data_IF_229382993190
#
_entry.id   IF_229382993190
#
_cell.length_a   1.000
_cell.length_b   1.000
_cell.length_c   1.000
_cell.angle_alpha   90.00
_cell.angle_beta   90.00
_cell.angle_gamma   90.00
#
_symmetry.space_group_name_H-M   'P 1'
#
loop_
_entity.id
_entity.type
_entity.pdbx_description
1 polymer ?
#
# COMPACT_ATOMS: atom_id res chain seq x y z
N UNK A 1 9.82 2.17 -0.35
CA UNK A 1 10.23 3.93 0.12
C UNK A 1 8.46 4.67 0.20
N UNK A 2 8.98 5.67 0.79
CA UNK A 2 8.19 6.76 0.56
C UNK A 2 8.20 7.88 -0.44
N UNK A 3 7.46 8.21 -0.53
CA UNK A 3 8.15 9.69 -2.14
C UNK A 3 7.56 10.71 -1.71
N UNK A 4 8.57 12.09 -1.93
CA UNK A 4 7.91 13.36 -1.55
C UNK A 4 7.30 13.74 -2.11
N UNK A 5 6.26 14.80 -2.04
CA UNK A 5 5.42 14.77 -3.06
C UNK A 5 6.32 16.55 -3.84
N UNK A 6 5.86 16.60 -5.20
CA UNK A 6 6.29 17.22 -5.88
C UNK A 6 8.08 17.11 -6.06
N UNK A 7 8.37 16.09 -5.50
CA UNK A 7 9.80 15.56 -6.11
C UNK A 7 10.27 15.71 -7.62
N UNK A 8 10.97 16.30 -8.11
CA UNK A 8 11.57 16.43 -9.89
C UNK A 8 11.42 15.00 -10.81
N UNK A 9 12.00 14.15 -10.11
CA UNK A 9 11.73 12.92 -9.96
C UNK A 9 10.63 12.06 -9.50
N UNK A 10 9.29 12.36 -9.04
CA UNK A 10 8.33 11.82 -8.34
C UNK A 10 7.55 10.80 -9.73
N UNK A 11 7.29 10.95 -10.33
CA UNK A 11 6.58 10.04 -11.79
C UNK A 11 7.43 9.37 -12.49
N UNK A 12 9.08 9.48 -12.15
CA UNK A 12 9.89 9.13 -13.24
C UNK A 12 10.91 8.54 -12.90
N UNK A 13 10.86 8.05 -11.52
CA UNK A 13 11.97 7.13 -10.81
C UNK A 13 12.20 5.48 -11.60
N UNK A 14 13.19 5.33 -11.48
CA UNK A 14 13.66 4.63 -12.58
C UNK A 14 13.16 2.61 -12.03
N UNK A 15 12.06 2.96 -10.98
CA UNK A 15 12.28 1.34 -10.63
C UNK A 15 10.85 1.81 -10.44
N UNK A 16 9.65 1.40 -11.71
CA UNK A 16 7.79 0.98 -11.94
C UNK A 16 7.51 1.48 -10.40
N UNK A 17 7.81 1.66 -9.43
CA UNK A 17 7.26 1.27 -8.05
C UNK A 17 6.53 2.37 -7.52
N UNK A 18 6.52 3.82 -7.96
CA UNK A 18 5.75 4.77 -7.02
C UNK A 18 4.30 4.72 -6.95
N UNK A 19 3.81 4.45 -6.12
CA UNK A 19 2.32 4.07 -5.78
C UNK A 19 1.89 5.58 -5.21
N UNK A 20 0.59 6.25 -5.54
CA UNK A 20 0.19 7.14 -5.66
C UNK A 20 0.16 7.21 -3.51
N UNK A 21 -0.54 5.69 -3.06
CA UNK A 21 -0.49 5.63 -1.53
C UNK A 21 1.47 6.08 -0.95
N UNK A 22 1.85 5.32 -1.64
CA UNK A 22 3.65 5.75 -0.56
C UNK A 22 3.95 7.18 -1.18
N UNK A 23 3.31 8.22 -2.27
CA UNK A 23 3.64 9.86 -1.72
C UNK A 23 3.21 10.61 -0.51
N UNK A 24 3.80 10.72 -0.26
CA UNK A 24 3.68 11.91 1.04
C UNK A 24 4.41 13.23 1.22
N UNK A 25 3.64 14.13 2.25
CA UNK A 25 3.68 15.88 2.28
C UNK A 25 4.46 15.59 3.66
N UNK A 26 5.77 16.85 3.72
CA UNK A 26 6.47 16.99 4.88
C UNK A 26 5.48 18.21 5.54
N UNK A 27 5.13 18.31 6.89
CA UNK A 27 4.33 19.15 7.43
C UNK A 27 5.24 19.41 8.68
N UNK A 28 5.08 20.59 9.44
CA UNK A 28 5.94 20.97 10.62
C UNK A 28 5.59 20.30 12.09
N UNK A 29 6.53 20.03 12.78
CA UNK A 29 6.56 19.65 14.05
C UNK A 29 5.50 20.49 14.50
N UNK A 30 4.99 21.02 15.04
CA UNK A 30 4.45 22.26 15.69
C UNK A 30 4.81 21.53 17.22
N UNK A 31 3.74 22.49 18.32
CA UNK A 31 3.80 22.41 19.83
C UNK A 31 4.03 20.73 20.42
N UNK A 32 3.14 20.04 19.82
CA UNK A 32 3.00 18.69 20.46
C UNK A 32 4.61 18.06 20.38
N UNK A 33 5.01 17.81 19.39
CA UNK A 33 6.36 16.98 18.47
C UNK A 33 7.74 17.92 18.86
N UNK A 34 7.63 19.23 19.25
CA UNK A 34 8.55 20.39 19.44
C UNK A 34 8.78 19.57 20.71
N UNK A 35 8.06 19.96 22.12
CA UNK A 35 7.85 19.27 23.28
C UNK A 35 8.56 17.92 23.52
N UNK A 36 7.60 17.16 22.69
CA UNK A 36 7.92 15.67 22.59
C UNK A 36 9.29 15.24 22.71
N UNK A 37 9.96 15.92 21.64
CA UNK A 37 11.10 15.47 20.98
C UNK A 37 12.41 16.42 20.93
N UNK A 38 12.11 17.89 21.84
CA UNK A 38 13.03 19.01 21.69
C UNK A 38 13.79 19.68 20.39
N UNK A 39 12.29 19.60 19.77
CA UNK A 39 12.74 20.52 18.44
C UNK A 39 11.83 21.59 18.50
N UNK A 40 12.38 22.01 17.35
CA UNK A 40 11.31 23.76 17.13
C UNK A 40 10.43 23.56 16.72
N UNK A 41 9.25 24.24 16.81
CA UNK A 41 7.92 23.88 16.41
C UNK A 41 8.52 23.88 14.71
N UNK A 42 8.76 24.66 13.81
CA UNK A 42 8.41 24.81 12.75
C UNK A 42 9.70 23.50 12.10
N UNK A 43 10.21 22.68 12.58
CA UNK A 43 10.89 21.66 12.24
C UNK A 43 10.45 20.61 11.32
N UNK A 44 10.48 19.85 9.95
CA UNK A 44 10.16 19.24 9.15
C UNK A 44 9.40 17.66 9.83
N UNK A 45 8.62 17.49 10.22
CA UNK A 45 7.31 16.28 10.76
C UNK A 45 7.14 15.42 9.15
N UNK A 46 7.28 14.26 8.96
CA UNK A 46 6.69 13.31 8.54
C UNK A 46 6.03 12.30 9.24
N UNK A 47 4.69 12.01 9.01
CA UNK A 47 4.25 10.83 9.32
C UNK A 47 3.69 9.95 7.82
N UNK A 48 3.42 8.92 8.75
CA UNK A 48 3.05 7.50 7.58
C UNK A 48 2.45 6.61 8.63
N UNK A 49 1.79 5.78 8.23
CA UNK A 49 1.27 4.40 9.05
C UNK A 49 1.52 3.64 8.25
N UNK A 50 1.90 2.68 8.69
CA UNK A 50 2.28 1.25 8.00
C UNK A 50 1.06 0.38 8.64
N UNK A 51 -0.06 0.09 7.74
CA UNK A 51 -0.55 -0.92 8.27
C UNK A 51 -0.16 -2.76 7.87
N UNK A 52 0.00 -3.30 9.07
CA UNK A 52 0.34 -4.69 8.29
C UNK A 52 -1.25 -5.29 8.70
N UNK A 53 -1.35 -6.38 8.02
CA UNK A 53 -2.06 -7.48 7.30
C UNK A 53 -1.49 -8.44 7.50
N UNK A 54 -2.54 -9.54 8.13
CA UNK A 54 -2.44 -11.14 8.91
C UNK A 54 -2.11 -11.88 6.68
N UNK A 55 -1.41 -13.01 7.76
CA UNK A 55 -1.18 -13.64 6.58
C UNK A 55 -2.35 -14.32 6.62
N UNK A 56 -3.55 -14.64 6.95
CA UNK A 56 -4.82 -15.54 6.74
C UNK A 56 -5.67 -14.19 6.10
N UNK A 57 -5.68 -13.08 6.29
CA UNK A 57 -6.17 -11.57 5.96
C UNK A 57 -6.08 -11.63 4.53
N UNK A 58 -4.38 -11.82 3.76
CA UNK A 58 -3.73 -11.55 2.80
C UNK A 58 -3.83 -12.53 1.75
N UNK A 59 -4.29 -14.16 2.40
CA UNK A 59 -4.62 -15.38 1.53
C UNK A 59 -6.35 -14.63 0.92
N UNK A 60 -6.63 -14.98 1.86
CA UNK A 60 -8.35 -14.46 1.63
C UNK A 60 -8.70 -13.62 0.65
N UNK A 61 -7.88 -12.45 0.90
CA UNK A 61 -8.31 -11.00 -0.26
C UNK A 61 -7.41 -11.56 -1.57
N UNK A 62 -7.06 -12.41 -1.71
CA UNK A 62 -6.08 -12.65 -2.64
C UNK A 62 -6.96 -13.97 -3.65
N UNK A 63 -7.41 -14.79 -2.44
CA UNK A 63 -8.00 -15.81 -3.38
C UNK A 63 -9.75 -14.96 -4.00
N UNK A 64 -10.42 -14.12 -3.26
CA UNK A 64 -11.39 -13.50 -3.48
C UNK A 64 -11.21 -12.59 -4.80
N UNK A 65 -9.92 -12.03 -4.86
CA UNK A 65 -8.92 -11.61 -5.90
C UNK A 65 -9.80 -12.10 -7.07
N UNK A 66 -8.70 -13.35 -6.86
CA UNK A 66 -8.55 -14.46 -8.48
C UNK A 66 -9.86 -14.50 -8.90
N UNK A 67 -10.99 -15.24 -8.00
CA UNK A 67 -12.00 -15.55 -8.15
C UNK A 67 -13.16 -14.48 -8.76
N UNK A 68 -13.10 -13.13 -8.21
CA UNK A 68 -13.63 -12.17 -9.26
C UNK A 68 -12.79 -11.93 -10.58
N UNK A 69 -12.12 -11.82 -10.75
CA UNK A 69 -11.04 -12.00 -12.11
C UNK A 69 -10.88 -12.44 -12.98
N UNK A 70 -11.29 -14.26 -12.35
CA UNK A 70 -10.95 -15.17 -13.38
C UNK A 70 -13.43 -15.36 -13.61
N UNK A 71 -14.13 -14.76 -12.59
CA UNK A 71 -15.58 -14.41 -13.51
C UNK A 71 -15.77 -13.87 -14.50
N UNK A 72 -15.07 -12.65 -14.39
CA UNK A 72 -14.58 -11.68 -15.23
C UNK A 72 -14.33 -12.05 -16.14
N UNK A 73 -13.92 -13.26 -16.62
CA UNK A 73 -13.13 -14.11 -17.84
C UNK A 73 -14.23 -15.20 -18.23
N UNK A 74 -15.26 -15.59 -17.83
CA UNK A 74 -15.85 -16.57 -17.97
C UNK A 74 -15.46 -17.79 -17.49
N UNK A 75 -14.23 -17.91 -16.66
CA UNK A 75 -14.00 -19.01 -16.08
C UNK A 75 -14.35 -19.73 -14.92
N UNK A 76 -15.70 -20.59 -14.63
CA UNK A 76 -15.43 -21.30 -13.33
C UNK A 76 -14.26 -21.98 -13.05
N UNK A 77 -13.89 -22.04 -12.12
CA UNK A 77 -12.68 -22.17 -11.09
C UNK A 77 -13.15 -22.51 -9.40
N UNK A 78 -12.31 -23.62 -8.62
CA UNK A 78 -12.30 -23.64 -7.37
C UNK A 78 -10.89 -23.15 -6.89
N UNK A 79 -10.51 -22.58 -5.76
CA UNK A 79 -9.68 -22.24 -5.61
C UNK A 79 -9.24 -23.19 -4.51
N UNK A 80 -7.78 -23.69 -4.58
CA UNK A 80 -7.43 -24.83 -3.88
C UNK A 80 -5.95 -24.64 -3.67
N UNK A 81 -5.89 -24.43 -2.55
CA UNK A 81 -4.20 -24.18 -2.23
C UNK A 81 -3.76 -22.78 -2.65
N UNK A 82 -4.78 -22.17 -2.50
CA UNK A 82 -4.29 -21.18 -3.74
C UNK A 82 -4.46 -20.71 -5.39
N UNK A 83 -4.38 -21.87 -5.62
CA UNK A 83 -4.41 -22.52 -7.27
C UNK A 83 -5.79 -22.30 -7.76
N UNK A 84 -5.79 -21.58 -8.76
CA UNK A 84 -7.19 -21.42 -9.50
C UNK A 84 -7.28 -22.84 -10.59
N UNK A 85 -8.28 -24.17 -9.77
CA UNK A 85 -8.27 -25.47 -10.90
C UNK A 85 -9.93 -25.36 -10.99
N UNK A 86 -10.01 -25.41 -12.61
CA UNK A 86 -11.34 -25.40 -13.19
C UNK A 86 -12.06 -26.57 -12.26
N UNK A 87 -13.26 -25.74 -12.16
CA UNK A 87 -14.80 -26.58 -11.70
C UNK A 87 -14.84 -27.47 -13.08
N UNK A 88 -14.47 -28.65 -12.87
CA UNK A 88 -15.50 -30.02 -13.91
C UNK A 88 -16.80 -30.15 -13.05
N UNK A 89 -17.64 -30.15 -13.44
CA UNK A 89 -19.19 -30.50 -12.93
C UNK A 89 -19.07 -31.42 -14.43
#
# INVERSE_FOLDING_TARGET
ALYLRNDPYETSDAVFGVKDSLVVDIGKAGPEYAKKYGVSEDHALLTYDFVLVSDSETNALREQNSKVALDKLGRKVKIVNGLPVPDLD
#
